data_IF_378062284891
#
_entry.id   IF_378062284891
#
_cell.length_a   1.000
_cell.length_b   1.000
_cell.length_c   1.000
_cell.angle_alpha   90.00
_cell.angle_beta   90.00
_cell.angle_gamma   90.00
#
_symmetry.space_group_name_H-M   'P 1'
#
loop_
_entity.id
_entity.type
_entity.pdbx_description
1 polymer ?
#
# COMPACT_ATOMS: atom_id res chain seq x y z
N UNK A 1 25.92 19.40 19.85
CA UNK A 1 23.93 19.64 19.98
C UNK A 1 23.33 18.88 20.61
N UNK A 2 22.60 19.09 21.88
CA UNK A 2 21.89 17.99 21.99
C UNK A 2 19.99 17.77 21.28
N UNK A 3 19.94 16.94 21.25
CA UNK A 3 18.95 16.62 20.92
C UNK A 3 17.73 17.05 21.56
N UNK A 4 16.02 17.14 20.57
CA UNK A 4 14.69 17.35 21.43
C UNK A 4 14.63 16.75 21.65
N UNK A 5 14.69 15.27 21.40
CA UNK A 5 14.63 14.12 21.94
C UNK A 5 13.58 13.91 23.59
N UNK A 6 14.53 14.37 24.22
CA UNK A 6 14.36 14.11 25.92
C UNK A 6 13.01 15.02 26.28
N UNK A 7 12.90 16.44 25.63
CA UNK A 7 11.98 17.02 25.53
C UNK A 7 10.30 16.66 25.50
N UNK A 8 10.26 16.00 23.74
CA UNK A 8 9.40 15.30 23.27
C UNK A 8 8.70 13.67 23.74
N UNK A 9 9.76 13.10 24.57
CA UNK A 9 9.89 11.92 24.90
C UNK A 9 9.00 11.35 26.32
N UNK A 10 9.17 12.70 27.49
CA UNK A 10 8.22 12.40 28.79
C UNK A 10 6.51 12.54 28.98
N UNK A 11 6.26 13.07 28.17
CA UNK A 11 4.60 13.16 27.83
C UNK A 11 3.97 12.29 26.96
N UNK A 12 4.28 11.14 26.56
CA UNK A 12 4.00 10.47 25.31
C UNK A 12 2.68 9.55 25.62
N UNK A 13 1.30 9.95 25.46
CA UNK A 13 0.31 9.77 25.52
C UNK A 13 0.12 7.66 24.63
N UNK A 14 -0.60 6.87 25.22
CA UNK A 14 -0.61 5.78 24.22
C UNK A 14 -1.17 6.40 23.07
N UNK A 15 -1.07 5.76 22.03
CA UNK A 15 -1.47 5.35 20.46
C UNK A 15 -1.75 4.22 19.80
N UNK A 16 -3.21 4.33 19.39
CA UNK A 16 -3.63 2.82 18.89
C UNK A 16 -2.85 2.09 17.52
N UNK A 17 -2.04 3.47 16.68
CA UNK A 17 -1.38 2.60 15.69
C UNK A 17 -0.35 4.30 15.23
N UNK A 18 0.28 3.65 14.68
CA UNK A 18 1.68 4.65 14.06
C UNK A 18 0.98 6.14 13.67
N UNK A 19 0.06 6.40 12.51
CA UNK A 19 -0.40 7.48 12.32
C UNK A 19 -1.03 8.40 13.07
N UNK A 20 -1.22 8.30 14.57
CA UNK A 20 -1.59 8.68 15.45
C UNK A 20 -0.72 9.05 16.53
N UNK A 21 0.28 8.39 16.11
CA UNK A 21 1.58 8.77 17.14
C UNK A 21 2.30 9.72 16.02
N UNK A 22 2.46 9.69 14.66
CA UNK A 22 2.66 10.77 13.92
C UNK A 22 2.33 12.22 13.89
N UNK A 23 1.07 12.12 14.01
CA UNK A 23 0.52 13.28 13.92
C UNK A 23 0.78 14.11 15.38
N UNK A 24 0.92 13.18 16.60
CA UNK A 24 0.93 13.52 17.51
C UNK A 24 2.17 14.12 18.03
N UNK A 25 3.41 13.68 17.10
CA UNK A 25 4.63 14.07 17.35
C UNK A 25 4.87 15.35 16.60
N UNK A 26 4.28 15.17 15.34
CA UNK A 26 4.32 16.51 14.39
C UNK A 26 3.93 17.88 15.37
N UNK A 27 2.48 17.45 15.59
CA UNK A 27 2.24 18.61 17.02
C UNK A 27 2.98 19.12 17.57
N UNK A 28 3.49 17.92 18.32
CA UNK A 28 4.53 18.33 19.36
C UNK A 28 5.85 19.43 19.06
N UNK A 29 6.24 18.34 18.03
CA UNK A 29 7.44 19.53 17.54
C UNK A 29 7.26 21.06 17.30
N UNK A 30 5.92 21.29 16.44
CA UNK A 30 5.76 22.65 15.80
C UNK A 30 5.56 23.18 17.46
N UNK A 31 4.68 22.80 18.21
CA UNK A 31 4.63 23.18 19.38
C UNK A 31 5.83 24.00 20.35
N UNK A 32 6.81 22.99 20.06
CA UNK A 32 7.80 23.36 20.68
C UNK A 32 8.64 24.56 20.36
N UNK A 33 8.30 25.01 19.30
CA UNK A 33 9.18 25.60 18.56
C UNK A 33 9.21 27.09 19.12
N UNK A 34 7.81 27.37 19.67
CA UNK A 34 7.08 28.19 20.10
C UNK A 34 7.59 28.74 21.55
N UNK A 35 8.33 27.46 22.64
CA UNK A 35 8.72 27.03 24.14
C UNK A 35 10.39 27.58 23.95
N UNK A 36 10.86 27.47 22.91
CA UNK A 36 12.39 26.93 23.15
C UNK A 36 12.83 28.33 22.08
N UNK A 37 14.00 28.82 23.25
CA UNK A 37 14.33 29.91 22.58
C UNK A 37 15.54 29.87 21.25
N UNK A 38 16.00 30.67 20.66
CA UNK A 38 16.72 30.69 19.64
C UNK A 38 18.43 30.65 20.05
N UNK A 39 19.36 29.57 19.79
CA UNK A 39 20.66 29.59 20.24
C UNK A 39 21.45 30.68 20.00
N UNK A 40 21.25 31.63 19.10
CA UNK A 40 22.10 32.68 18.99
C UNK A 40 21.43 33.99 19.64
N UNK A 41 19.88 33.70 19.47
CA UNK A 41 19.30 34.99 19.68
C UNK A 41 18.29 34.57 20.98
N UNK A 42 18.66 34.66 22.05
CA UNK A 42 18.13 34.48 23.12
C UNK A 42 17.05 35.09 23.44
N UNK A 43 16.18 36.00 23.09
CA UNK A 43 15.62 37.07 23.50
C UNK A 43 14.62 36.56 22.53
N UNK A 44 14.62 35.30 21.06
CA UNK A 44 13.22 35.21 20.46
C UNK A 44 13.42 33.77 20.44
N UNK A 45 12.30 33.52 20.19
CA UNK A 45 11.76 32.03 20.43
C UNK A 45 12.17 31.36 18.50
N UNK A 46 12.26 30.07 18.47
CA UNK A 46 12.87 29.52 17.41
C UNK A 46 11.36 29.23 16.29
N UNK A 47 10.68 30.11 17.03
CA UNK A 47 9.12 29.88 15.95
C UNK A 47 8.94 31.88 15.54
N UNK A 48 9.21 32.54 15.95
CA UNK A 48 9.56 33.73 15.56
C UNK A 48 10.50 34.20 14.56
N UNK A 49 12.36 33.48 14.65
CA UNK A 49 13.13 33.74 13.82
C UNK A 49 12.70 32.97 12.29
N UNK A 50 11.99 31.50 12.33
CA UNK A 50 11.57 30.82 11.71
C UNK A 50 10.45 31.47 10.26
N UNK A 51 9.08 32.38 11.50
CA UNK A 51 8.49 33.20 10.72
C UNK A 51 8.93 34.28 9.74
N UNK A 52 10.16 35.04 10.50
CA UNK A 52 10.64 35.97 9.91
C UNK A 52 11.70 35.63 8.43
N UNK A 53 12.04 34.27 8.31
CA UNK A 53 13.35 33.48 7.65
C UNK A 53 11.92 32.89 6.05
N UNK A 54 10.66 32.79 6.89
CA UNK A 54 9.96 31.56 6.24
C UNK A 54 9.67 32.60 4.63
N UNK A 55 9.49 33.94 4.69
CA UNK A 55 9.21 34.44 3.07
C UNK A 55 10.39 34.82 2.30
N UNK A 56 11.64 34.54 2.89
CA UNK A 56 12.78 34.77 1.93
C UNK A 56 13.51 33.49 1.78
N UNK A 57 12.53 32.40 2.34
CA UNK A 57 12.91 31.14 1.86
C UNK A 57 12.69 30.70 0.07
N UNK A 58 13.16 29.85 -0.46
CA UNK A 58 12.92 28.91 -2.12
C UNK A 58 12.41 28.60 -1.72
N UNK A 59 10.75 28.53 -3.07
CA UNK A 59 9.41 27.28 -3.05
C UNK A 59 10.42 25.86 -3.28
N UNK A 60 9.72 25.06 -2.65
CA UNK A 60 9.86 24.05 -1.97
C UNK A 60 10.24 22.96 -3.59
N UNK A 61 11.17 22.73 -3.54
CA UNK A 61 11.44 21.45 -4.69
C UNK A 61 10.04 20.59 -4.77
N UNK A 62 9.62 20.04 -5.90
CA UNK A 62 9.00 18.81 -6.24
C UNK A 62 9.12 17.68 -5.06
N UNK A 63 8.58 16.90 -4.67
CA UNK A 63 8.49 16.09 -3.76
C UNK A 63 9.49 15.06 -4.00
N UNK A 64 10.43 14.32 -3.48
CA UNK A 64 11.37 13.43 -4.00
C UNK A 64 10.49 11.70 -3.60
N UNK A 65 10.15 11.12 -4.96
CA UNK A 65 9.91 10.05 -4.90
C UNK A 65 10.80 8.75 -4.47
N UNK A 66 10.31 9.01 -3.02
CA UNK A 66 11.52 7.88 -1.97
C UNK A 66 11.01 6.40 -1.97
N UNK A 67 11.13 5.54 -3.86
CA UNK A 67 11.28 4.25 -3.69
C UNK A 67 12.12 3.49 -3.78
N UNK A 68 12.54 2.42 -2.92
CA UNK A 68 13.80 1.15 -3.86
C UNK A 68 12.76 0.51 -4.82
N UNK A 69 13.83 0.24 -5.95
CA UNK A 69 13.29 -0.50 -7.33
C UNK A 69 13.96 -1.64 -7.28
N UNK A 70 13.06 -2.65 -7.46
CA UNK A 70 13.38 -4.28 -7.19
C UNK A 70 12.92 -4.97 -8.36
N UNK A 71 13.57 -5.65 -9.05
CA UNK A 71 13.49 -6.75 -10.34
C UNK A 71 13.14 -7.82 -9.74
N UNK A 72 11.91 -8.68 -10.18
CA UNK A 72 11.29 -9.69 -9.60
C UNK A 72 9.91 -10.77 -10.37
N UNK A 73 10.63 -11.55 -10.65
CA UNK A 73 10.21 -12.50 -11.79
C UNK A 73 8.58 -12.92 -11.13
N UNK A 74 7.71 -12.62 -11.59
CA UNK A 74 6.32 -13.16 -11.29
C UNK A 74 6.15 -14.72 -11.63
N UNK A 75 5.82 -15.69 -10.34
CA UNK A 75 5.21 -17.05 -10.33
C UNK A 75 4.15 -17.19 -11.31
N UNK A 76 4.11 -19.08 -11.65
CA UNK A 76 2.82 -19.09 -12.70
C UNK A 76 1.98 -18.95 -11.83
N UNK A 77 1.46 -18.94 -10.42
CA UNK A 77 0.84 -18.71 -9.89
C UNK A 77 0.11 -17.17 -9.95
N UNK A 78 0.86 -16.30 -10.87
CA UNK A 78 0.75 -14.90 -10.42
C UNK A 78 1.05 -14.21 -9.08
N UNK A 79 2.33 -14.90 -8.63
CA UNK A 79 2.87 -14.12 -7.23
C UNK A 79 4.10 -13.38 -7.40
N UNK A 80 4.44 -12.26 -6.49
CA UNK A 80 5.82 -12.07 -6.44
C UNK A 80 6.15 -11.94 -5.25
N UNK A 81 7.29 -12.49 -4.51
CA UNK A 81 7.92 -12.35 -3.18
C UNK A 81 8.23 -11.38 -2.80
N UNK A 82 8.53 -10.44 -1.82
CA UNK A 82 9.29 -9.60 -1.31
C UNK A 82 8.86 -9.21 -0.18
N UNK A 83 10.30 -9.07 0.83
CA UNK A 83 10.36 -9.05 2.09
C UNK A 83 9.91 -10.23 3.02
N UNK A 84 10.03 -11.49 2.28
CA UNK A 84 9.20 -12.91 2.83
C UNK A 84 7.64 -12.67 2.79
N UNK A 85 6.99 -11.93 1.84
CA UNK A 85 5.79 -11.77 1.70
C UNK A 85 5.10 -12.00 0.63
N UNK A 86 4.10 -12.56 0.18
CA UNK A 86 3.59 -12.98 -1.50
C UNK A 86 2.31 -11.56 -1.89
N UNK A 87 3.06 -11.08 -2.65
CA UNK A 87 1.76 -10.53 -3.63
C UNK A 87 0.96 -10.89 -5.26
N UNK A 88 0.17 -10.55 -5.01
CA UNK A 88 -0.84 -11.41 -6.07
C UNK A 88 -0.31 -10.07 -7.05
N UNK A 89 -0.06 -10.70 -8.66
CA UNK A 89 0.02 -9.40 -9.66
C UNK A 89 -0.87 -10.38 -10.60
N UNK A 90 -1.55 -9.02 -12.09
CA UNK A 90 -2.79 -9.75 -13.07
C UNK A 90 -1.81 -10.98 -13.86
N UNK A 91 -2.83 -12.21 -14.00
CA UNK A 91 -2.14 -13.40 -14.52
C UNK A 91 -1.56 -13.15 -16.06
N UNK A 92 -1.68 -11.85 -16.81
CA UNK A 92 -1.35 -11.17 -18.25
C UNK A 92 0.14 -11.19 -17.71
N UNK A 93 1.06 -10.72 -16.87
CA UNK A 93 2.29 -10.87 -16.46
C UNK A 93 2.68 -12.53 -15.78
N UNK A 94 2.06 -13.60 -15.85
CA UNK A 94 2.54 -14.18 -15.36
C UNK A 94 4.16 -15.04 -15.86
N UNK A 95 4.89 -15.56 -15.17
CA UNK A 95 6.26 -16.02 -15.91
C UNK A 95 6.75 -14.77 -16.77
N UNK A 96 6.78 -13.31 -16.15
CA UNK A 96 7.45 -12.32 -16.58
C UNK A 96 7.99 -11.34 -15.45
N UNK A 97 9.58 -11.13 -15.95
CA UNK A 97 10.20 -10.08 -14.55
C UNK A 97 9.36 -9.12 -14.76
N UNK A 98 9.07 -8.46 -13.88
CA UNK A 98 8.62 -6.83 -13.11
C UNK A 98 9.12 -6.17 -12.28
N UNK A 99 9.34 -4.74 -12.26
CA UNK A 99 9.75 -3.84 -11.35
C UNK A 99 8.88 -3.75 -10.12
N UNK A 100 9.66 -3.91 -8.78
CA UNK A 100 8.65 -3.62 -8.17
C UNK A 100 9.04 -2.30 -7.26
N UNK A 101 8.67 -1.21 -6.78
CA UNK A 101 8.77 -0.30 -6.64
C UNK A 101 8.29 -0.31 -5.14
N UNK A 102 9.21 -0.58 -3.80
CA UNK A 102 8.66 -0.19 -2.35
C UNK A 102 8.95 0.89 -1.97
N UNK A 103 7.48 0.94 -1.23
CA UNK A 103 7.39 2.29 -0.49
C UNK A 103 7.52 2.17 0.88
N UNK A 104 7.61 2.99 1.56
CA UNK A 104 7.60 3.09 3.21
C UNK A 104 6.55 2.23 3.64
N UNK A 105 4.89 2.73 3.08
CA UNK A 105 3.65 2.14 3.47
C UNK A 105 3.14 1.05 2.54
N UNK A 106 3.68 0.82 0.72
CA UNK A 106 2.54 0.34 -0.53
C UNK A 106 4.17 -0.08 -1.11
N UNK A 107 3.69 -1.42 -1.88
CA UNK A 107 4.24 -1.71 -2.56
C UNK A 107 3.62 -1.71 -4.07
N UNK A 108 4.48 -1.04 -5.03
CA UNK A 108 3.82 -0.65 -6.51
C UNK A 108 4.72 -1.49 -7.47
N UNK A 109 3.87 -2.52 -8.27
CA UNK A 109 4.60 -3.58 -9.14
C UNK A 109 3.88 -2.91 -10.72
N UNK A 110 4.96 -2.60 -11.28
CA UNK A 110 5.24 -1.81 -12.55
C UNK A 110 5.77 -3.06 -13.79
N UNK A 111 4.98 -3.19 -14.76
CA UNK A 111 5.35 -3.84 -15.92
C UNK A 111 5.62 -2.52 -16.80
N UNK A 112 5.94 -2.40 -18.41
CA UNK A 112 5.94 -1.98 -19.34
C UNK A 112 5.84 -0.63 -19.09
N UNK A 113 6.67 0.07 -18.34
CA UNK A 113 6.03 1.66 -17.82
C UNK A 113 4.71 1.77 -17.15
N UNK A 114 3.98 0.92 -16.90
CA UNK A 114 2.81 1.04 -16.23
C UNK A 114 2.29 0.86 -15.13
N UNK A 115 1.84 0.83 -13.88
CA UNK A 115 1.45 0.06 -12.74
C UNK A 115 0.27 -0.64 -12.65
N UNK A 116 0.49 -2.42 -12.81
CA UNK A 116 -0.39 -3.38 -12.80
C UNK A 116 -1.08 -3.52 -11.51
N UNK A 117 -0.30 -3.57 -10.40
CA UNK A 117 -0.58 -3.86 -8.83
C UNK A 117 -0.04 -2.66 -7.83
N UNK A 118 -0.97 -2.26 -7.20
CA UNK A 118 -0.85 -1.67 -5.80
C UNK A 118 -0.89 -2.65 -4.29
N UNK A 119 -0.23 -2.49 -3.18
CA UNK A 119 -0.58 -3.60 -2.37
C UNK A 119 -0.01 -2.79 -0.92
N UNK A 120 -0.64 -2.55 0.15
CA UNK A 120 0.24 -2.12 1.49
C UNK A 120 1.24 -3.29 1.53
N UNK A 121 2.28 -2.38 2.00
CA UNK A 121 3.56 -3.55 2.41
C UNK A 121 3.21 -3.73 4.02
N UNK A 122 2.99 -5.19 4.13
CA UNK A 122 3.19 -6.03 5.02
C UNK A 122 4.74 -6.15 5.67
N UNK A 123 5.00 -5.65 6.93
CA UNK A 123 6.02 -5.41 7.75
C UNK A 123 5.80 -7.10 8.64
N UNK A 124 6.46 -8.34 8.75
CA UNK A 124 6.43 -9.30 9.02
C UNK A 124 7.34 -8.98 10.79
N UNK A 125 6.22 -8.62 11.37
CA UNK A 125 6.29 -8.13 12.86
C UNK A 125 6.17 -9.30 14.14
N UNK A 126 6.26 -10.56 13.67
CA UNK A 126 6.35 -11.22 14.71
C UNK A 126 7.08 -12.41 14.29
N UNK A 127 7.92 -12.29 14.91
CA UNK A 127 9.03 -13.71 15.53
C UNK A 127 8.74 -14.98 16.17
N UNK A 128 7.55 -15.11 16.44
CA UNK A 128 6.13 -15.89 16.69
C UNK A 128 5.98 -16.71 15.87
N UNK A 129 5.10 -16.01 14.99
CA UNK A 129 4.75 -16.44 13.78
C UNK A 129 5.92 -16.64 12.36
N UNK A 130 6.54 -17.19 12.28
CA UNK A 130 7.76 -17.70 11.48
C UNK A 130 6.53 -17.79 9.84
N UNK A 131 5.89 -17.10 9.67
CA UNK A 131 4.35 -17.24 8.35
C UNK A 131 4.61 -16.22 7.19
N UNK A 132 5.01 -16.78 6.64
CA UNK A 132 5.10 -15.50 5.52
C UNK A 132 4.07 -15.22 5.21
N UNK A 133 2.92 -14.08 4.75
CA UNK A 133 1.60 -13.60 4.54
C UNK A 133 1.42 -13.99 3.05
N UNK A 134 0.71 -14.31 2.36
CA UNK A 134 0.91 -14.05 1.13
C UNK A 134 -0.84 -13.22 0.73
N UNK A 135 -0.91 -12.49 0.27
CA UNK A 135 -2.00 -11.19 -0.38
C UNK A 135 -2.89 -10.98 -1.60
N UNK A 136 -3.91 -11.72 -1.87
CA UNK A 136 -4.38 -12.28 -3.14
C UNK A 136 -5.42 -10.95 -3.53
N UNK A 137 -5.33 -10.78 -4.53
CA UNK A 137 -6.71 -10.06 -4.95
C UNK A 137 -7.45 -10.55 -5.97
N UNK A 138 -8.36 -10.38 -6.23
CA UNK A 138 -9.11 -11.67 -6.81
C UNK A 138 -9.44 -11.42 -8.39
N UNK A 139 -9.04 -9.51 -8.25
CA UNK A 139 -9.20 -9.21 -9.55
C UNK A 139 -8.28 -9.29 -10.40
N UNK A 140 -7.19 -10.26 -9.76
CA UNK A 140 -5.77 -10.28 -10.84
C UNK A 140 -5.90 -11.83 -11.57
N UNK A 141 -7.03 -12.80 -10.99
CA UNK A 141 -7.41 -14.02 -11.53
C UNK A 141 -8.36 -13.77 -12.70
N UNK A 142 -8.73 -12.55 -12.65
CA UNK A 142 -9.92 -12.64 -13.64
C UNK A 142 -9.69 -13.15 -15.12
N UNK A 143 -8.71 -12.54 -15.41
CA UNK A 143 -8.63 -13.30 -17.44
C UNK A 143 -8.08 -14.97 -17.24
N UNK A 144 -7.89 -15.24 -16.39
CA UNK A 144 -8.24 -16.42 -15.81
C UNK A 144 -9.26 -17.65 -15.82
N UNK A 145 -10.43 -16.87 -15.21
CA UNK A 145 -11.66 -17.44 -14.46
C UNK A 145 -12.44 -17.01 -15.90
N UNK A 146 -12.06 -16.29 -17.32
CA UNK A 146 -13.10 -15.66 -18.17
C UNK A 146 -12.29 -17.58 -19.04
N UNK A 147 -11.23 -17.66 -19.46
CA UNK A 147 -10.74 -18.55 -20.25
C UNK A 147 -11.08 -20.10 -19.30
N UNK A 148 -10.96 -20.23 -18.30
CA UNK A 148 -11.42 -21.28 -17.28
C UNK A 148 -11.93 -21.47 -16.16
N UNK A 149 -13.35 -21.14 -16.54
CA UNK A 149 -14.66 -20.88 -15.57
C UNK A 149 -14.32 -21.91 -14.15
N UNK A 150 -14.01 -22.93 -14.58
CA UNK A 150 -13.85 -24.39 -13.80
C UNK A 150 -12.62 -23.82 -12.75
N UNK A 151 -11.74 -23.07 -12.98
CA UNK A 151 -10.55 -22.37 -12.00
C UNK A 151 -11.38 -22.06 -10.24
N UNK A 152 -12.56 -21.61 -10.42
CA UNK A 152 -13.06 -20.99 -8.83
C UNK A 152 -13.07 -21.92 -8.45
N UNK A 153 -13.27 -23.22 -8.66
CA UNK A 153 -13.63 -24.08 -7.79
C UNK A 153 -12.99 -24.97 -6.75
N UNK A 154 -11.47 -24.42 -6.86
CA UNK A 154 -10.46 -24.98 -6.10
C UNK A 154 -9.33 -23.52 -5.72
N UNK A 155 -9.33 -22.48 -6.03
CA UNK A 155 -8.88 -21.43 -6.25
C UNK A 155 -8.17 -21.36 -4.60
N UNK A 156 -7.01 -20.74 -4.63
CA UNK A 156 -7.06 -20.38 -3.78
C UNK A 156 -7.03 -18.64 -2.94
N UNK A 157 -7.44 -18.08 -4.17
CA UNK A 157 -7.92 -16.84 -3.90
C UNK A 157 -9.24 -16.50 -3.50
N UNK A 158 -10.16 -17.29 -3.72
CA UNK A 158 -11.39 -17.53 -2.88
C UNK A 158 -11.66 -18.06 -1.58
N UNK A 159 -12.27 -17.31 -1.24
CA UNK A 159 -13.21 -18.20 0.72
C UNK A 159 -14.18 -19.03 0.01
N UNK A 160 -13.54 -20.09 0.80
CA UNK A 160 -14.21 -21.42 0.44
C UNK A 160 -15.64 -21.07 1.21
N UNK A 161 -16.27 -20.71 0.02
CA UNK A 161 -17.99 -20.80 0.49
C UNK A 161 -18.59 -22.31 0.20
N UNK A 162 -19.01 -22.47 1.46
CA UNK A 162 -19.12 -24.35 2.11
C UNK A 162 -20.50 -24.75 0.73
N UNK A 163 -20.49 -26.19 0.56
CA UNK A 163 -21.48 -26.49 -0.05
C UNK A 163 -21.68 -26.50 -1.91
N UNK A 164 -21.90 -28.19 -1.99
CA UNK A 164 -22.95 -28.53 -2.67
C UNK A 164 -23.63 -28.12 -3.77
N UNK A 165 -22.97 -28.32 -4.83
CA UNK A 165 -23.70 -28.64 -6.81
C UNK A 165 -23.04 -29.44 -7.23
N UNK A 166 -23.16 -30.48 -7.25
CA UNK A 166 -22.72 -31.69 -7.96
C UNK A 166 -23.01 -31.13 -9.33
N UNK A 167 -22.64 -31.37 -10.41
CA UNK A 167 -22.78 -30.91 -12.04
C UNK A 167 -24.22 -30.16 -12.89
N UNK A 168 -24.33 -28.99 -12.67
CA UNK A 168 -25.29 -28.39 -13.58
C UNK A 168 -24.60 -27.55 -14.35
N UNK A 169 -24.70 -27.92 -15.74
CA UNK A 169 -24.38 -26.60 -16.88
C UNK A 169 -24.82 -25.30 -17.07
N UNK A 170 -26.53 -25.32 -16.31
CA UNK A 170 -27.31 -24.52 -16.47
C UNK A 170 -27.55 -23.21 -15.26
N UNK A 171 -26.77 -23.78 -14.36
CA UNK A 171 -26.63 -22.32 -13.39
C UNK A 171 -25.28 -21.56 -13.85
N UNK A 172 -24.34 -21.93 -14.81
CA UNK A 172 -23.58 -20.78 -15.12
C UNK A 172 -24.26 -19.89 -16.36
N UNK A 173 -25.61 -20.04 -16.74
CA UNK A 173 -25.86 -19.12 -17.68
C UNK A 173 -26.48 -17.78 -16.96
N UNK A 174 -27.18 -17.86 -15.11
CA UNK A 174 -27.62 -16.91 -14.50
C UNK A 174 -26.43 -15.73 -14.36
N UNK A 175 -25.00 -16.23 -13.58
CA UNK A 175 -24.10 -15.33 -13.07
C UNK A 175 -23.47 -14.98 -14.74
N UNK A 176 -24.14 -14.91 -16.14
CA UNK A 176 -23.40 -14.82 -17.28
C UNK A 176 -24.16 -13.48 -17.39
N UNK A 177 -25.79 -13.35 -16.74
CA UNK A 177 -27.18 -12.64 -17.08
C UNK A 177 -26.64 -10.94 -15.98
N UNK A 178 -26.31 -11.24 -14.50
CA UNK A 178 -25.87 -10.63 -13.66
C UNK A 178 -25.00 -9.95 -14.03
N UNK A 179 -23.48 -10.21 -14.58
CA UNK A 179 -22.19 -9.71 -14.69
C UNK A 179 -22.52 -8.69 -16.63
N UNK A 180 -23.67 -9.00 -16.93
CA UNK A 180 -23.69 -8.60 -18.20
C UNK A 180 -24.76 -7.53 -18.14
N UNK A 181 -25.69 -7.06 -16.73
CA UNK A 181 -26.19 -6.48 -16.46
C UNK A 181 -25.65 -5.04 -15.55
N UNK A 182 -24.89 -5.70 -15.05
CA UNK A 182 -24.01 -4.64 -14.47
C UNK A 182 -22.74 -3.84 -15.60
N UNK A 183 -22.79 -3.81 -16.49
CA UNK A 183 -21.94 -3.89 -17.52
C UNK A 183 -22.82 -2.62 -18.21
N UNK A 184 -23.99 -2.72 -18.29
CA UNK A 184 -24.75 -1.72 -18.96
C UNK A 184 -25.26 -0.79 -17.89
N UNK A 185 -24.93 -1.24 -16.64
CA UNK A 185 -25.68 -0.01 -15.98
C UNK A 185 -24.08 1.15 -15.37
N UNK A 186 -23.05 0.75 -15.82
CA UNK A 186 -22.10 1.61 -15.72
C UNK A 186 -21.54 3.16 -16.30
N UNK A 187 -21.87 4.00 -16.33
CA UNK A 187 -21.58 5.35 -17.02
C UNK A 187 -20.07 5.69 -16.90
N UNK A 188 -19.57 5.16 -18.27
CA UNK A 188 -18.57 5.86 -18.16
C UNK A 188 -17.01 4.80 -19.52
N UNK A 189 -17.82 4.62 -20.38
CA UNK A 189 -16.86 3.66 -21.28
C UNK A 189 -17.41 3.74 -23.12
N UNK A 190 -16.92 4.51 -23.84
CA UNK A 190 -17.50 4.55 -24.59
C UNK A 190 -15.81 6.00 -25.45
N UNK A 191 -15.74 6.03 -26.63
CA UNK A 191 -15.43 4.76 -27.86
C UNK A 191 -13.82 4.23 -27.70
#
# INVERSE_FOLDING_TARGET
MQDARPRIWHEVPRFPDLPALNDWLQRRCIGLWSQIQHPEHPQRTVAQVLAEEQPHLMPAPSPFDGYVEDTKRVSPTCLITFERNRYSVPASFANRPVSVRAYADRLVVVAEGQIIAEHARLFARDHSSNAARTVYDWRHYLAVIQRKPGALRNGAPLPRSRKDCGACSRCCSSARAEIGRWWRSSPGAAP
#
